data_IF_635890745619
#
_entry.id   IF_635890745619
#
_cell.length_a   1.000
_cell.length_b   1.000
_cell.length_c   1.000
_cell.angle_alpha   90.00
_cell.angle_beta   90.00
_cell.angle_gamma   90.00
#
_symmetry.space_group_name_H-M   'P 1'
#
loop_
_entity.id
_entity.type
_entity.pdbx_description
1 polymer ?
#
# COMPACT_ATOMS: atom_id res chain seq x y z
N UNK A 1 10.64 11.00 -34.55
CA UNK A 1 11.73 10.09 -33.83
C UNK A 1 11.22 10.73 -32.04
N UNK A 2 10.23 9.48 -31.44
CA UNK A 2 9.82 9.64 -30.30
C UNK A 2 11.12 9.68 -29.27
N UNK A 3 11.18 11.02 -28.70
CA UNK A 3 12.47 10.96 -28.05
C UNK A 3 11.71 10.39 -26.30
N UNK A 4 11.73 8.73 -26.47
CA UNK A 4 11.57 7.83 -25.06
C UNK A 4 12.63 8.03 -24.27
N UNK A 5 12.25 8.60 -23.27
CA UNK A 5 12.50 8.85 -21.72
C UNK A 5 12.37 7.62 -21.34
N UNK A 6 14.16 7.20 -20.93
CA UNK A 6 14.29 5.76 -20.02
C UNK A 6 14.41 5.76 -18.61
N UNK A 7 13.39 5.98 -17.63
CA UNK A 7 13.14 6.69 -16.17
C UNK A 7 13.89 5.34 -15.38
N UNK A 8 14.49 4.86 -15.22
CA UNK A 8 15.03 4.07 -14.03
C UNK A 8 14.01 4.07 -13.05
N UNK A 9 13.12 3.81 -12.15
CA UNK A 9 12.74 3.73 -10.78
C UNK A 9 13.92 2.95 -10.05
N UNK A 10 15.14 3.53 -9.43
CA UNK A 10 15.33 3.04 -8.25
C UNK A 10 14.31 2.59 -7.12
N UNK A 11 13.85 2.00 -6.97
CA UNK A 11 13.43 0.86 -5.92
C UNK A 11 13.77 0.59 -5.17
N UNK A 12 13.06 1.07 -3.39
CA UNK A 12 13.88 0.31 -2.49
C UNK A 12 13.03 -1.49 -2.52
N UNK A 13 14.54 -1.85 -2.47
CA UNK A 13 14.39 -3.52 -2.00
C UNK A 13 13.87 -3.73 -0.50
N UNK A 14 13.01 -4.87 -0.90
CA UNK A 14 11.64 -5.56 0.03
C UNK A 14 13.12 -5.91 0.74
N UNK A 15 13.26 -5.89 2.18
CA UNK A 15 13.96 -6.63 3.02
C UNK A 15 14.16 -8.41 3.06
N UNK A 16 14.42 -8.82 3.71
CA UNK A 16 14.44 -10.46 3.79
C UNK A 16 13.11 -10.84 4.77
N UNK A 17 13.04 -9.38 5.67
CA UNK A 17 11.88 -9.79 6.85
C UNK A 17 10.91 -9.29 6.38
N UNK A 18 10.35 -8.12 4.96
CA UNK A 18 9.40 -7.83 4.27
C UNK A 18 9.15 -9.40 3.77
N UNK A 19 9.76 -9.76 2.82
CA UNK A 19 9.92 -11.20 1.86
C UNK A 19 8.96 -12.25 2.56
N UNK A 20 9.51 -12.83 4.11
CA UNK A 20 8.99 -13.26 5.14
C UNK A 20 7.69 -13.06 5.73
N UNK A 21 7.41 -11.78 5.47
CA UNK A 21 6.43 -11.47 6.16
C UNK A 21 4.91 -11.41 4.83
N UNK A 22 5.52 -11.36 3.57
CA UNK A 22 4.23 -11.38 2.09
C UNK A 22 4.53 -12.41 2.27
N UNK A 23 4.93 -13.71 2.14
CA UNK A 23 4.95 -14.88 1.77
C UNK A 23 3.87 -15.70 2.97
N UNK A 24 4.22 -15.34 4.39
CA UNK A 24 3.01 -15.56 5.50
C UNK A 24 1.51 -14.76 5.22
N UNK A 25 1.36 -13.70 4.42
CA UNK A 25 0.03 -12.86 3.83
C UNK A 25 -0.19 -13.79 3.04
N UNK A 26 0.45 -13.95 2.23
CA UNK A 26 -0.11 -15.05 1.13
C UNK A 26 -0.70 -16.45 1.18
N UNK A 27 -0.23 -17.19 1.81
CA UNK A 27 -0.22 -18.42 2.51
C UNK A 27 -1.70 -18.51 3.44
N UNK A 28 -1.54 -17.43 4.26
CA UNK A 28 -2.73 -17.05 4.81
C UNK A 28 -4.42 -17.15 4.08
N UNK A 29 -3.84 -16.33 3.04
CA UNK A 29 -5.24 -16.13 2.02
C UNK A 29 -6.17 -14.89 2.83
N UNK A 30 -7.00 -14.70 1.70
CA UNK A 30 -7.70 -13.27 1.57
C UNK A 30 -9.28 -13.49 1.40
N UNK A 31 -10.21 -13.22 1.56
CA UNK A 31 -11.76 -13.72 1.36
C UNK A 31 -12.10 -12.72 0.10
N UNK A 32 -11.25 -12.09 0.11
CA UNK A 32 -11.34 -10.64 -1.50
C UNK A 32 -10.43 -10.50 -1.42
N UNK A 33 -9.91 -10.49 -3.22
CA UNK A 33 -9.15 -10.16 -3.97
C UNK A 33 -8.08 -9.12 -3.19
N UNK A 34 -6.77 -9.23 -3.37
CA UNK A 34 -5.97 -8.23 -2.67
C UNK A 34 -5.39 -7.86 -3.94
N UNK A 35 -5.01 -6.47 -4.04
CA UNK A 35 -4.47 -5.54 -4.87
C UNK A 35 -2.74 -5.78 -5.57
N UNK A 36 -2.45 -5.64 -3.72
CA UNK A 36 -0.92 -5.61 -3.91
C UNK A 36 -0.51 -6.05 -2.04
N UNK A 37 1.00 -6.23 -1.89
CA UNK A 37 0.82 -6.34 -0.42
C UNK A 37 2.36 -5.41 -0.42
N UNK A 38 1.93 -4.32 0.63
CA UNK A 38 2.80 -3.28 1.46
C UNK A 38 3.58 -3.22 2.02
N UNK A 39 5.18 -2.98 1.71
CA UNK A 39 6.04 -3.04 3.30
C UNK A 39 6.70 -1.36 3.39
N UNK A 40 7.01 -1.61 4.76
CA UNK A 40 7.22 -0.40 4.96
C UNK A 40 6.37 0.70 5.85
N UNK A 41 4.92 0.33 5.63
CA UNK A 41 3.71 1.01 5.23
C UNK A 41 3.33 1.91 6.86
N UNK A 42 3.19 3.38 6.26
CA UNK A 42 2.38 4.70 6.84
C UNK A 42 1.63 5.21 6.41
N UNK A 43 0.35 5.61 7.22
CA UNK A 43 -0.88 6.23 6.85
C UNK A 43 -0.84 7.65 6.53
N UNK A 44 -0.78 8.79 5.77
CA UNK A 44 -0.52 10.06 5.92
C UNK A 44 -1.30 10.47 5.01
N UNK A 45 -2.48 11.53 5.04
CA UNK A 45 -3.47 12.32 4.58
C UNK A 45 -4.31 11.23 3.95
N UNK A 46 -4.90 10.51 4.56
CA UNK A 46 -5.96 9.43 4.25
C UNK A 46 -5.31 8.11 3.17
N UNK A 47 -3.90 8.43 2.81
CA UNK A 47 -3.44 7.14 2.31
C UNK A 47 -2.18 6.91 2.36
N UNK A 48 -2.48 5.29 1.89
CA UNK A 48 -1.25 4.51 2.78
C UNK A 48 -0.21 4.42 1.38
N UNK A 49 1.34 5.03 2.40
CA UNK A 49 2.72 5.08 1.80
C UNK A 49 3.42 3.79 1.86
N UNK A 50 3.94 2.96 1.15
CA UNK A 50 4.81 2.38 1.09
C UNK A 50 5.44 1.71 -0.04
N UNK A 51 6.22 0.21 0.01
CA UNK A 51 6.73 -0.24 -0.96
C UNK A 51 5.70 -1.36 -1.65
N UNK A 52 5.84 -1.59 -2.82
CA UNK A 52 4.77 -2.15 -3.35
C UNK A 52 5.26 -3.87 -3.71
N UNK A 53 4.58 -4.81 -3.71
CA UNK A 53 5.03 -6.41 -3.92
C UNK A 53 3.86 -6.83 -4.75
N UNK A 54 3.74 -7.40 -5.54
CA UNK A 54 2.22 -7.98 -6.28
C UNK A 54 1.23 -7.87 -6.85
N UNK A 55 1.48 -6.26 -7.09
CA UNK A 55 0.72 -5.52 -7.44
C UNK A 55 0.31 -6.29 -9.15
N UNK A 56 -1.40 -6.03 -8.97
CA UNK A 56 -2.09 -7.29 -10.21
C UNK A 56 -1.86 -6.27 -11.28
N UNK A 57 -1.58 -4.68 -11.02
CA UNK A 57 -1.93 -3.83 -12.43
C UNK A 57 -0.82 -3.07 -12.62
N UNK A 58 0.50 -3.95 -13.03
CA UNK A 58 1.64 -3.36 -13.43
C UNK A 58 1.30 -2.59 -14.71
N UNK A 59 1.07 -1.14 -14.67
CA UNK A 59 0.73 -0.50 -15.77
C UNK A 59 2.34 -0.51 -16.69
N UNK A 60 2.24 -0.06 -17.81
CA UNK A 60 3.19 -0.13 -19.24
C UNK A 60 4.55 0.32 -18.81
N UNK A 61 4.13 1.54 -17.80
CA UNK A 61 5.57 2.32 -17.37
C UNK A 61 6.36 1.89 -15.85
N UNK A 62 5.60 0.58 -15.84
CA UNK A 62 6.34 0.02 -14.39
C UNK A 62 5.73 0.60 -13.37
N UNK A 63 4.62 1.39 -12.64
CA UNK A 63 4.81 2.25 -12.26
C UNK A 63 4.16 2.02 -10.60
N UNK A 64 3.67 0.53 -10.91
CA UNK A 64 3.61 -0.62 -9.57
C UNK A 64 4.53 -1.77 -9.57
N UNK A 65 5.62 -1.63 -10.29
CA UNK A 65 6.42 -2.94 -9.98
C UNK A 65 6.72 -2.82 -8.58
N UNK A 66 7.67 -4.21 -8.34
CA UNK A 66 7.85 -4.65 -7.05
C UNK A 66 8.81 -3.74 -6.68
N UNK A 67 8.94 -3.53 -5.83
CA UNK A 67 9.86 -2.52 -5.49
C UNK A 67 9.75 -0.85 -4.96
N UNK A 68 8.53 -0.59 -5.74
CA UNK A 68 8.47 1.11 -6.05
C UNK A 68 8.02 1.68 -4.85
N UNK A 69 7.76 2.67 -4.74
CA UNK A 69 7.44 3.05 -3.20
C UNK A 69 5.87 3.92 -3.90
N UNK A 70 4.78 3.28 -3.54
CA UNK A 70 3.78 4.30 -3.88
C UNK A 70 2.88 4.54 -2.80
N UNK A 71 1.81 5.73 -3.41
CA UNK A 71 1.13 6.51 -3.07
C UNK A 71 -0.55 5.66 -2.89
N UNK A 72 -1.56 4.97 -1.96
CA UNK A 72 -2.63 4.37 -2.82
C UNK A 72 -3.78 6.12 -2.76
N UNK A 73 -4.83 5.89 -3.78
CA UNK A 73 -5.72 6.37 -3.53
C UNK A 73 -6.14 6.21 -1.97
N UNK A 74 -6.81 7.41 -1.53
CA UNK A 74 -7.88 7.42 0.01
C UNK A 74 -8.54 6.10 0.10
N UNK A 75 -7.84 5.63 1.57
CA UNK A 75 -8.35 4.57 2.25
C UNK A 75 -9.81 4.96 2.66
N UNK A 76 -10.24 4.66 2.68
CA UNK A 76 -11.94 3.94 3.31
C UNK A 76 -11.91 3.03 4.39
N UNK A 77 -11.38 2.38 4.49
CA UNK A 77 -11.17 1.35 5.64
C UNK A 77 -10.32 1.04 5.81
N UNK A 78 -9.56 0.69 7.11
CA UNK A 78 -8.81 -0.31 7.55
C UNK A 78 -8.62 -1.51 8.86
N UNK A 79 -8.86 -2.30 8.39
CA UNK A 79 -9.23 -3.80 9.07
C UNK A 79 -8.34 -4.73 9.34
N UNK A 80 -8.66 -5.82 10.43
CA UNK A 80 -7.56 -6.45 10.65
C UNK A 80 -8.22 -7.99 10.11
N UNK A 81 -7.23 -8.78 8.98
CA UNK A 81 -7.79 -9.73 8.24
C UNK A 81 -6.81 -10.87 8.72
N UNK A 82 -7.60 -11.67 9.72
CA UNK A 82 -6.41 -12.45 10.16
C UNK A 82 -5.35 -11.90 10.78
N UNK A 83 -4.03 -12.27 10.91
CA UNK A 83 -3.02 -11.60 10.98
C UNK A 83 -2.53 -10.18 10.59
N UNK A 84 -3.25 -10.01 9.88
CA UNK A 84 -2.85 -8.79 9.15
C UNK A 84 -3.54 -7.76 8.77
N UNK A 85 -3.44 -6.47 8.78
CA UNK A 85 -4.11 -5.08 8.19
C UNK A 85 -4.55 -5.02 6.74
N UNK A 86 -5.54 -4.69 6.60
CA UNK A 86 -5.86 -4.62 5.25
C UNK A 86 -6.47 -3.42 4.70
N UNK A 87 -5.81 -2.41 4.16
CA UNK A 87 -6.37 -1.12 3.64
C UNK A 87 -7.37 -1.40 2.30
N UNK A 88 -8.59 -0.82 2.85
CA UNK A 88 -9.46 -0.78 1.27
C UNK A 88 -9.97 0.69 0.92
N UNK A 89 -9.37 0.80 -0.59
CA UNK A 89 -9.58 2.22 -1.08
C UNK A 89 -10.90 2.04 -1.79
N UNK A 90 -11.21 2.72 -2.97
CA UNK A 90 -12.32 2.79 -3.76
C UNK A 90 -12.32 1.36 -4.73
N UNK A 91 -10.64 1.05 -5.36
CA UNK A 91 -10.93 0.05 -6.28
C UNK A 91 -9.75 -0.87 -5.98
N UNK A 92 -9.50 -0.48 -4.83
CA UNK A 92 -8.01 -1.48 -4.81
C UNK A 92 -8.01 -2.04 -2.86
N UNK A 93 -7.30 -3.09 -2.82
CA UNK A 93 -7.05 -4.00 -1.35
C UNK A 93 -5.68 -4.35 -1.36
N UNK A 94 -4.88 -3.42 -0.24
CA UNK A 94 -3.35 -3.50 0.18
C UNK A 94 -3.76 -4.29 1.61
N UNK A 95 -2.40 -4.76 1.64
CA UNK A 95 -2.27 -5.66 2.50
C UNK A 95 -0.98 -5.16 3.49
N UNK A 96 -0.85 -4.71 4.98
CA UNK A 96 0.31 -4.38 5.15
C UNK A 96 0.98 -5.42 5.84
N UNK A 97 2.29 -5.93 5.02
CA UNK A 97 3.05 -6.68 5.48
C UNK A 97 4.05 -6.67 6.44
N UNK A 98 4.60 -4.72 6.63
CA UNK A 98 5.16 -4.54 7.51
C UNK A 98 5.08 -2.82 7.49
N UNK A 99 5.12 -2.31 8.93
CA UNK A 99 4.93 -1.01 9.38
C UNK A 99 6.49 -0.08 8.98
N UNK A 100 6.16 0.82 8.80
CA UNK A 100 7.37 1.59 8.39
C UNK A 100 8.46 2.29 10.55
N UNK A 101 9.33 1.68 10.25
CA UNK A 101 9.88 2.03 11.94
C UNK A 101 9.60 2.98 12.13
N UNK A 102 9.20 3.29 13.36
CA UNK A 102 9.05 4.39 14.38
C UNK A 102 7.58 4.87 14.31
N UNK A 103 7.00 5.33 12.80
CA UNK A 103 5.55 5.80 12.54
C UNK A 103 4.58 5.21 12.18
N UNK A 104 4.56 3.79 11.19
CA UNK A 104 3.46 2.94 10.92
C UNK A 104 2.09 2.56 11.39
N UNK A 105 3.20 1.92 12.70
CA UNK A 105 1.51 1.86 13.63
C UNK A 105 0.89 2.92 14.00
N UNK A 106 1.91 3.77 14.49
CA UNK A 106 1.36 5.11 14.87
C UNK A 106 0.70 5.95 14.38
N UNK A 107 0.48 5.96 13.11
CA UNK A 107 -0.41 6.31 11.53
C UNK A 107 -1.46 5.68 11.22
N UNK A 108 -1.22 4.23 11.69
CA UNK A 108 -2.92 3.49 11.48
C UNK A 108 -3.55 3.61 12.86
N UNK A 109 -3.14 3.94 13.60
CA UNK A 109 -4.57 3.89 15.24
C UNK A 109 -4.56 5.54 15.00
N UNK A 110 -3.67 6.62 14.86
CA UNK A 110 -4.52 7.85 14.30
C UNK A 110 -5.47 7.90 12.77
N UNK A 111 -5.22 6.79 11.88
CA UNK A 111 -6.19 6.85 10.92
C UNK A 111 -7.52 6.53 11.70
N UNK A 112 -7.32 5.26 12.21
CA UNK A 112 -8.56 4.41 12.80
C UNK A 112 -9.06 5.50 13.83
N UNK A 113 -8.40 6.40 14.54
CA UNK A 113 -9.42 7.52 15.57
C UNK A 113 -9.98 8.48 14.69
N UNK A 114 -9.06 8.97 13.35
CA UNK A 114 -10.08 10.26 12.75
C UNK A 114 -11.34 9.83 12.12
N UNK A 115 -10.90 8.76 11.17
CA UNK A 115 -11.67 7.83 10.39
C UNK A 115 -12.94 7.87 10.98
N UNK A 116 -13.34 7.90 12.37
CA UNK A 116 -14.88 7.72 12.94
C UNK A 116 -15.57 8.89 12.50
N UNK A 117 -15.05 9.49 12.33
CA UNK A 117 -15.88 11.94 12.24
C UNK A 117 -15.22 12.29 10.92
N UNK A 118 -14.18 11.49 9.90
CA UNK A 118 -14.36 12.00 8.86
C UNK A 118 -14.69 11.73 7.32
N UNK A 119 -15.51 12.02 6.94
CA UNK A 119 -15.34 11.69 5.54
C UNK A 119 -15.44 12.52 4.48
N UNK A 120 -14.05 13.46 4.31
CA UNK A 120 -13.68 14.47 3.25
C UNK A 120 -12.52 13.28 2.84
N UNK A 121 -13.10 12.95 1.38
CA UNK A 121 -12.03 12.78 0.64
C UNK A 121 -11.33 13.63 -0.16
N UNK A 122 -9.91 13.49 -0.48
CA UNK A 122 -9.18 13.91 -1.52
C UNK A 122 -10.28 13.68 -2.71
N UNK A 123 -10.23 15.39 -3.13
CA UNK A 123 -11.21 15.23 -4.83
C UNK A 123 -10.60 14.18 -5.72
N UNK A 124 -11.13 13.47 -6.78
CA UNK A 124 -10.26 12.53 -7.43
C UNK A 124 -9.30 12.96 -8.60
N UNK A 125 -9.25 14.48 -9.06
CA UNK A 125 -8.78 15.41 -9.80
C UNK A 125 -7.14 14.99 -8.98
N UNK A 126 -7.13 14.87 -7.55
CA UNK A 126 -5.58 15.54 -7.27
C UNK A 126 -5.56 13.62 -6.67
N UNK A 127 -5.96 12.77 -6.50
CA UNK A 127 -5.75 11.31 -5.92
C UNK A 127 -4.41 10.66 -6.69
#
# INVERSE_FOLDING_TARGET
>A
MLNTLDVDYHGKRHTDFDLARILKAQAQGFDKPITAYLCGVSIKARAGLGVVFGHKRKDRYGRFGDGHLIRTSDVIKAEREGRFWVLTTVNSRYVIATFQRGNGRASLREFLRLSQGMRHFTPQVLQ
#
